data_IF_106566350007
#
_entry.id   IF_106566350007
#
_cell.length_a   1.000
_cell.length_b   1.000
_cell.length_c   1.000
_cell.angle_alpha   90.00
_cell.angle_beta   90.00
_cell.angle_gamma   90.00
#
_symmetry.space_group_name_H-M   'P 1'
#
loop_
_entity.id
_entity.type
_entity.pdbx_description
1 polymer ?
#
# COMPACT_ATOMS: atom_id res chain seq x y z
N UNK A 1 -22.92 -4.04 -23.45
CA UNK A 1 -23.09 -2.71 -22.63
C UNK A 1 -22.02 -2.75 -21.54
N UNK A 2 -21.18 -1.82 -21.70
CA UNK A 2 -20.05 -1.17 -21.02
C UNK A 2 -19.90 -0.47 -19.86
N UNK A 3 -19.60 -1.24 -18.73
CA UNK A 3 -19.32 -0.84 -17.12
C UNK A 3 -18.24 -0.10 -17.54
N UNK A 4 -17.94 0.85 -16.67
CA UNK A 4 -16.66 1.00 -15.73
C UNK A 4 -16.82 1.23 -14.51
N UNK A 5 -15.66 0.58 -13.97
CA UNK A 5 -16.00 0.27 -12.26
C UNK A 5 -14.42 1.36 -11.78
N UNK A 6 -14.73 2.19 -10.86
CA UNK A 6 -13.80 2.94 -10.47
C UNK A 6 -13.69 2.84 -8.80
N UNK A 7 -12.65 1.92 -8.40
CA UNK A 7 -12.34 2.28 -6.91
C UNK A 7 -11.49 3.37 -6.44
N UNK A 8 -12.48 3.83 -5.55
CA UNK A 8 -11.39 5.15 -4.67
C UNK A 8 -11.70 5.10 -2.81
N UNK A 9 -11.02 6.16 -2.68
CA UNK A 9 -10.72 6.34 -1.10
C UNK A 9 -11.60 7.50 -0.61
N UNK A 10 -12.21 7.62 -0.27
CA UNK A 10 -12.75 8.99 0.26
C UNK A 10 -11.85 9.71 1.17
N UNK A 11 -12.11 10.80 1.43
CA UNK A 11 -11.28 11.82 2.51
C UNK A 11 -11.10 11.41 3.96
N UNK A 12 -12.31 10.70 4.26
CA UNK A 12 -12.72 10.41 5.53
C UNK A 12 -11.89 8.90 5.37
N UNK A 13 -11.22 8.45 4.60
CA UNK A 13 -10.68 6.93 4.26
C UNK A 13 -11.59 5.75 4.29
N UNK A 14 -12.89 6.07 3.85
CA UNK A 14 -13.73 4.70 3.48
C UNK A 14 -13.64 4.21 1.63
N UNK A 15 -13.39 2.98 1.49
CA UNK A 15 -13.38 2.80 0.58
C UNK A 15 -14.76 2.84 -0.12
N UNK A 16 -14.74 3.08 -1.72
CA UNK A 16 -16.04 3.50 -2.19
C UNK A 16 -15.79 2.84 -3.27
N UNK A 17 -16.27 1.86 -4.13
CA UNK A 17 -16.13 1.08 -5.60
C UNK A 17 -17.62 1.70 -6.11
N UNK A 18 -17.29 2.46 -7.30
CA UNK A 18 -18.08 3.27 -8.17
C UNK A 18 -18.49 2.71 -9.57
N UNK A 19 -19.64 2.01 -9.73
CA UNK A 19 -19.79 1.52 -11.16
C UNK A 19 -20.52 2.78 -12.01
N UNK A 20 -19.58 3.03 -12.82
CA UNK A 20 -20.51 4.13 -13.81
C UNK A 20 -20.65 3.68 -15.28
N UNK A 21 -22.17 3.88 -15.50
CA UNK A 21 -23.19 3.86 -16.42
C UNK A 21 -22.74 4.71 -17.75
N UNK A 22 -22.81 4.13 -18.71
CA UNK A 22 -22.87 5.25 -19.76
C UNK A 22 -23.59 6.55 -19.47
N UNK A 23 -24.69 6.48 -19.11
CA UNK A 23 -26.06 7.00 -18.65
C UNK A 23 -25.72 8.06 -17.46
N UNK A 24 -24.95 7.33 -16.31
CA UNK A 24 -24.89 8.46 -15.32
C UNK A 24 -23.99 9.77 -16.03
N UNK A 25 -24.49 11.01 -15.59
CA UNK A 25 -24.24 12.38 -15.27
C UNK A 25 -23.48 12.62 -14.55
N UNK A 26 -22.86 13.97 -14.60
CA UNK A 26 -21.34 14.32 -13.53
C UNK A 26 -22.30 14.44 -12.11
N UNK A 27 -23.23 14.75 -12.29
CA UNK A 27 -24.36 15.01 -10.83
C UNK A 27 -24.46 14.07 -10.04
N UNK A 28 -24.96 13.02 -10.67
CA UNK A 28 -25.22 11.85 -10.30
C UNK A 28 -24.43 10.94 -9.92
N UNK A 29 -23.18 11.46 -10.18
CA UNK A 29 -22.17 10.66 -9.95
C UNK A 29 -21.25 11.23 -8.28
N UNK A 30 -21.11 12.75 -8.54
CA UNK A 30 -20.67 13.47 -7.37
C UNK A 30 -21.99 13.19 -6.16
N UNK A 31 -22.85 13.44 -6.20
CA UNK A 31 -24.16 12.83 -5.44
C UNK A 31 -23.97 11.50 -4.74
N UNK A 32 -23.52 10.45 -5.91
CA UNK A 32 -23.34 9.39 -5.23
C UNK A 32 -21.66 8.86 -4.17
N UNK A 33 -20.82 9.86 -4.56
CA UNK A 33 -19.47 9.56 -3.88
C UNK A 33 -20.13 10.63 -2.56
N UNK A 34 -20.76 11.53 -2.58
CA UNK A 34 -21.12 12.30 -1.27
C UNK A 34 -21.68 11.60 -0.39
N UNK A 35 -22.89 10.23 -1.03
CA UNK A 35 -23.85 9.88 0.21
C UNK A 35 -22.88 8.84 0.49
N UNK A 36 -21.65 8.29 -0.29
CA UNK A 36 -20.94 7.21 0.18
C UNK A 36 -19.90 7.67 1.54
N UNK A 37 -19.43 9.00 1.18
CA UNK A 37 -18.82 9.57 2.57
C UNK A 37 -19.74 9.60 3.39
N UNK A 38 -20.99 10.27 3.93
CA UNK A 38 -21.52 10.39 4.82
C UNK A 38 -21.70 8.93 5.18
N UNK A 39 -22.11 7.68 4.79
CA UNK A 39 -22.26 6.94 5.26
C UNK A 39 -21.07 5.93 6.16
N UNK A 40 -20.12 6.40 5.39
CA UNK A 40 -18.43 6.27 5.82
C UNK A 40 -18.66 6.62 7.47
N UNK A 41 -18.44 7.99 7.45
CA UNK A 41 -18.18 8.81 8.69
C UNK A 41 -19.22 8.41 9.82
N UNK A 42 -20.36 8.15 9.17
CA UNK A 42 -21.34 7.65 10.14
C UNK A 42 -20.78 6.48 11.05
N UNK A 43 -20.39 4.99 9.89
CA UNK A 43 -20.25 3.94 10.69
C UNK A 43 -18.56 3.65 11.28
N UNK A 44 -17.80 4.52 10.85
CA UNK A 44 -16.85 4.59 11.79
C UNK A 44 -16.60 5.68 12.78
N UNK A 45 -17.45 6.27 13.10
CA UNK A 45 -17.62 6.79 14.19
C UNK A 45 -18.34 5.73 15.15
N UNK A 46 -18.21 4.66 15.05
CA UNK A 46 -19.33 3.62 16.05
C UNK A 46 -18.14 2.57 15.96
N UNK A 47 -17.25 2.44 15.55
CA UNK A 47 -16.01 1.56 15.34
C UNK A 47 -16.00 0.37 14.51
N UNK A 48 -16.91 0.69 13.45
CA UNK A 48 -16.80 -0.28 12.82
C UNK A 48 -15.73 0.07 11.51
N UNK A 49 -14.79 -0.78 11.15
CA UNK A 49 -14.03 -0.93 9.95
C UNK A 49 -14.39 -1.43 8.53
N UNK A 50 -13.81 -0.69 7.88
CA UNK A 50 -14.38 -0.86 6.33
C UNK A 50 -13.18 -2.27 5.64
N UNK A 51 -13.69 -2.97 4.98
CA UNK A 51 -13.36 -4.10 4.85
C UNK A 51 -12.21 -4.42 3.23
N UNK A 52 -12.48 -3.09 2.82
CA UNK A 52 -11.25 -2.44 1.44
C UNK A 52 -10.52 -1.54 2.07
N UNK A 53 -10.34 -0.88 3.22
CA UNK A 53 -9.24 -0.43 3.82
C UNK A 53 -7.84 -1.53 3.52
N UNK A 54 -7.59 -1.24 2.33
CA UNK A 54 -6.27 -2.05 2.09
C UNK A 54 -4.97 -2.28 3.02
N UNK A 55 -5.15 -3.27 3.41
CA UNK A 55 -3.44 -3.31 3.99
C UNK A 55 -2.40 -3.29 2.85
N UNK A 56 -1.71 -2.32 2.65
CA UNK A 56 -0.88 -1.88 1.99
C UNK A 56 0.63 -2.82 2.15
N UNK A 57 0.49 -3.69 2.92
CA UNK A 57 1.08 -4.97 3.55
C UNK A 57 0.74 -6.22 4.26
N UNK A 58 1.54 -7.53 4.33
CA UNK A 58 1.29 -8.90 5.00
C UNK A 58 0.39 -7.50 6.43
N UNK A 59 -0.24 -9.04 7.35
CA UNK A 59 -0.54 -8.84 8.47
C UNK A 59 0.37 -8.40 9.66
N UNK A 60 0.28 -7.54 10.68
CA UNK A 60 1.31 -7.84 11.51
C UNK A 60 1.73 -9.37 12.11
N UNK A 61 0.88 -10.43 12.39
CA UNK A 61 1.27 -11.88 12.82
C UNK A 61 2.06 -12.63 11.02
N UNK A 62 1.69 -12.21 10.11
CA UNK A 62 2.32 -12.44 9.16
C UNK A 62 3.82 -11.83 8.74
N UNK A 63 4.29 -10.42 9.38
CA UNK A 63 5.44 -9.89 9.74
C UNK A 63 6.30 -10.19 10.35
N UNK A 64 5.37 -11.04 11.58
CA UNK A 64 6.74 -11.42 12.95
C UNK A 64 6.69 -12.86 12.48
N UNK A 65 6.64 -13.31 11.84
CA UNK A 65 7.71 -14.69 11.26
C UNK A 65 7.94 -14.87 9.81
N UNK A 66 8.43 -13.68 9.17
CA UNK A 66 8.79 -13.40 8.00
C UNK A 66 10.43 -12.90 7.74
N UNK A 67 10.64 -13.64 6.79
CA UNK A 67 12.16 -13.31 6.55
C UNK A 67 12.55 -11.67 6.64
N UNK A 68 13.80 -11.52 7.05
CA UNK A 68 14.43 -10.09 7.36
C UNK A 68 15.30 -10.33 6.95
N UNK A 69 15.75 -8.99 6.01
CA UNK A 69 16.46 -8.03 5.24
C UNK A 69 17.26 -6.83 6.04
N UNK A 70 18.37 -7.14 5.53
CA UNK A 70 18.90 -5.73 6.80
C UNK A 70 18.79 -5.45 8.06
N UNK A 71 18.35 -6.31 8.59
CA UNK A 71 17.25 -6.63 9.84
C UNK A 71 15.96 -6.12 10.09
N UNK A 72 15.19 -5.52 8.60
CA UNK A 72 13.26 -5.53 8.71
C UNK A 72 13.25 -6.59 8.12
N UNK A 73 11.47 -6.68 8.66
CA UNK A 73 10.57 -7.31 8.00
C UNK A 73 10.54 -7.79 6.79
N UNK A 74 10.92 -8.49 5.47
CA UNK A 74 10.64 -8.23 4.30
C UNK A 74 10.14 -9.25 3.32
N UNK A 75 9.43 -8.97 2.30
CA UNK A 75 8.99 -9.74 1.32
C UNK A 75 9.68 -11.44 1.65
N UNK A 76 8.63 -12.46 1.76
CA UNK A 76 9.42 -13.84 1.19
C UNK A 76 10.33 -13.87 -0.12
N UNK A 77 9.28 -13.84 -0.85
CA UNK A 77 10.10 -13.48 -2.37
C UNK A 77 11.07 -12.57 -2.88
N UNK A 78 12.06 -12.54 -3.21
CA UNK A 78 13.54 -11.89 -3.35
C UNK A 78 13.91 -12.53 -4.61
N UNK A 79 13.94 -11.65 -5.52
CA UNK A 79 14.99 -11.74 -6.89
C UNK A 79 16.48 -12.55 -7.06
N UNK A 80 16.90 -12.56 -8.64
CA UNK A 80 17.98 -13.36 -8.41
C UNK A 80 19.10 -12.64 -7.68
N UNK A 81 19.33 -11.37 -6.91
CA UNK A 81 20.32 -10.53 -6.62
C UNK A 81 19.76 -10.75 -5.08
N UNK A 82 18.74 -11.73 -4.54
CA UNK A 82 18.65 -11.69 -3.30
C UNK A 82 17.67 -10.36 -2.61
N UNK A 83 17.24 -9.28 -3.34
CA UNK A 83 16.24 -8.40 -2.92
C UNK A 83 15.09 -8.79 -2.88
N UNK A 84 14.44 -8.45 -2.05
CA UNK A 84 12.87 -8.41 -1.45
C UNK A 84 12.17 -7.41 -2.14
N UNK A 85 11.29 -7.55 -2.16
CA UNK A 85 10.09 -6.44 -3.54
C UNK A 85 9.66 -5.47 -2.57
N UNK A 86 9.79 -5.80 -1.37
CA UNK A 86 9.25 -4.94 0.11
C UNK A 86 9.76 -4.83 1.26
N UNK A 87 9.72 -3.80 2.49
CA UNK A 87 10.66 -4.07 3.78
C UNK A 87 9.85 -3.62 4.43
N UNK A 88 9.19 -3.48 5.54
CA UNK A 88 8.84 -2.81 7.09
C UNK A 88 9.81 -2.28 7.26
N UNK A 89 9.45 -1.04 7.58
CA UNK A 89 9.80 -0.21 8.61
C UNK A 89 9.40 0.58 9.08
N UNK A 90 9.48 1.06 10.59
CA UNK A 90 8.47 1.66 11.44
C UNK A 90 6.90 1.57 11.28
N UNK A 91 6.70 0.45 11.28
CA UNK A 91 4.67 -0.19 10.70
C UNK A 91 4.76 0.17 8.99
N UNK A 92 5.56 0.40 8.39
CA UNK A 92 5.05 0.93 7.31
C UNK A 92 6.11 0.02 5.89
N UNK A 93 5.15 -0.11 5.35
CA UNK A 93 5.87 -0.87 3.92
C UNK A 93 6.54 0.13 2.82
N UNK A 94 7.77 0.02 2.67
CA UNK A 94 8.48 0.62 1.76
C UNK A 94 8.51 -0.67 0.92
N UNK A 95 8.31 0.19 -0.56
CA UNK A 95 8.19 -0.54 -1.71
C UNK A 95 10.37 -0.49 -2.29
N UNK A 96 10.85 -1.45 -3.06
CA UNK A 96 11.96 -1.64 -3.58
C UNK A 96 11.36 -0.49 -4.70
N UNK A 97 12.41 0.09 -4.83
CA UNK A 97 13.36 0.93 -6.72
C UNK A 97 14.74 0.81 -6.48
N UNK A 98 14.81 0.82 -8.41
CA UNK A 98 15.86 0.58 -8.80
C UNK A 98 16.23 1.62 -9.85
N UNK A 99 17.43 2.31 -10.29
CA UNK A 99 17.47 3.38 -11.40
C UNK A 99 19.46 3.33 -11.18
N UNK A 100 19.10 2.64 -12.58
CA UNK A 100 20.95 2.94 -13.10
C UNK A 100 21.59 1.54 -11.99
N UNK A 101 21.33 0.96 -11.29
CA UNK A 101 22.21 0.09 -11.29
C UNK A 101 21.94 0.35 -9.35
N UNK A 102 21.90 1.29 -8.83
CA UNK A 102 20.89 1.67 -7.47
C UNK A 102 20.20 1.03 -6.85
N UNK A 103 19.79 0.58 -5.65
CA UNK A 103 18.44 0.09 -5.44
C UNK A 103 18.23 1.28 -3.95
N UNK A 104 16.83 1.10 -3.86
CA UNK A 104 16.70 1.87 -2.59
C UNK A 104 14.93 1.10 -2.23
N UNK A 105 14.90 1.27 -0.67
CA UNK A 105 13.40 1.49 -0.22
C UNK A 105 13.13 2.80 0.11
N UNK A 106 11.59 2.72 -0.67
CA UNK A 106 10.57 4.45 -0.17
C UNK A 106 9.41 3.97 0.14
N UNK A 107 8.98 4.46 1.11
CA UNK A 107 7.86 4.36 1.77
C UNK A 107 7.07 5.88 1.47
N UNK A 108 5.66 6.13 1.09
CA UNK A 108 4.59 6.89 0.88
C UNK A 108 4.25 7.56 1.93
N UNK A 109 5.07 8.90 1.98
CA UNK A 109 4.08 9.63 3.19
C UNK A 109 2.90 10.10 2.51
N UNK A 110 1.88 10.71 4.32
CA UNK A 110 0.91 11.02 3.69
C UNK A 110 0.47 12.50 2.65
N UNK A 111 1.59 13.09 2.77
CA UNK A 111 1.61 14.72 1.48
C UNK A 111 1.87 13.98 -0.19
N UNK A 112 1.54 12.56 -0.03
CA UNK A 112 1.80 11.89 -1.21
C UNK A 112 3.36 11.46 -2.01
N UNK A 113 3.99 12.25 -0.86
CA UNK A 113 6.00 12.02 -1.19
C UNK A 113 6.34 10.85 -0.93
N UNK A 114 7.65 10.71 -1.14
CA UNK A 114 8.48 9.32 -0.85
C UNK A 114 9.69 9.26 0.12
N UNK A 115 9.39 9.12 1.16
CA UNK A 115 10.69 8.71 1.91
C UNK A 115 11.75 7.70 1.62
N UNK A 116 12.94 7.99 1.54
CA UNK A 116 13.74 7.10 1.29
C UNK A 116 14.72 6.51 2.89
N UNK A 117 14.40 4.94 2.84
CA UNK A 117 14.16 4.41 3.94
C UNK A 117 15.62 3.73 4.42
N UNK A 118 15.54 2.70 2.70
CA UNK A 118 17.10 2.07 2.62
C UNK A 118 17.79 2.28 1.33
N UNK A 119 19.22 2.27 1.29
CA UNK A 119 19.96 3.01 0.26
C UNK A 119 21.11 2.16 -0.18
N UNK A 120 20.96 0.96 -1.17
CA UNK A 120 21.92 -0.37 -1.66
C UNK A 120 22.74 0.93 -2.90
N UNK A 121 23.74 1.64 -2.85
CA UNK A 121 24.63 1.71 -4.05
C UNK A 121 25.18 0.76 -4.67
N UNK A 122 25.36 0.95 -6.12
CA UNK A 122 25.78 0.24 -7.31
C UNK A 122 27.03 -0.21 -6.98
N UNK A 123 27.32 -2.00 -7.20
CA UNK A 123 28.08 -2.34 -6.96
C UNK A 123 28.30 -3.05 -5.29
N UNK A 124 27.47 -2.45 -4.13
CA UNK A 124 28.00 -2.66 -2.71
C UNK A 124 27.06 -4.09 -2.59
N UNK A 125 27.39 -4.59 -1.87
CA UNK A 125 27.27 -6.10 -1.52
C UNK A 125 25.65 -5.96 -0.94
N UNK A 126 24.97 -6.62 -1.45
CA UNK A 126 23.46 -6.90 -1.26
C UNK A 126 23.67 -7.91 0.35
N UNK A 127 22.85 -7.16 1.57
CA UNK A 127 23.00 -7.89 2.95
C UNK A 127 22.12 -8.75 2.54
N UNK A 128 22.12 -10.18 3.41
CA UNK A 128 21.54 -11.75 3.03
C UNK A 128 20.42 -11.72 4.06
N UNK A 129 19.54 -12.43 3.20
CA UNK A 129 18.56 -12.69 4.00
C UNK A 129 18.19 -13.94 4.95
N UNK A 130 17.66 -13.15 6.10
CA UNK A 130 17.25 -14.19 7.56
C UNK A 130 16.27 -14.63 7.68
N UNK A 131 16.27 -15.79 7.88
CA UNK A 131 14.91 -16.28 7.89
C UNK A 131 14.43 -15.90 9.58
N UNK A 132 13.17 -16.00 9.60
CA UNK A 132 12.60 -15.44 11.02
C UNK A 132 12.77 -17.12 11.89
N UNK A 133 13.34 -16.82 13.26
CA UNK A 133 13.50 -18.17 13.80
C UNK A 133 12.02 -19.14 13.95
#
# INVERSE_FOLDING_TARGET
MCKATIDLVSPGGVPVTLEVNRDDDHQTIIETLERAEKIGAYFSQRGWNFAHLEPTGPSAAELAQGPTFAGYPCSPTVDDRGLPTWLIIDGKQAQRREKQGDVWYSVRLGDGTYAQVLRIPKGEKVPEIKEAP
#
